data_IF_422170483216
#
_entry.id   IF_422170483216
#
_cell.length_a   1.000
_cell.length_b   1.000
_cell.length_c   1.000
_cell.angle_alpha   90.00
_cell.angle_beta   90.00
_cell.angle_gamma   90.00
#
_symmetry.space_group_name_H-M   'P 1'
#
loop_
_entity.id
_entity.type
_entity.pdbx_description
1 polymer ?
#
# COMPACT_ATOMS: atom_id res chain seq x y z
N UNK A 1 47.30 -101.16 11.59
CA UNK A 1 47.19 -102.91 12.26
C UNK A 1 47.08 -102.24 13.82
N UNK A 2 46.60 -102.52 14.32
CA UNK A 2 45.49 -103.56 14.80
C UNK A 2 45.14 -103.13 16.06
N UNK A 3 43.16 -102.26 15.97
CA UNK A 3 42.73 -102.86 17.47
C UNK A 3 41.71 -103.88 17.51
N UNK A 4 41.65 -104.85 18.22
CA UNK A 4 40.25 -105.48 18.01
C UNK A 4 40.34 -106.38 19.70
N UNK A 5 39.46 -106.37 19.82
CA UNK A 5 38.14 -106.80 21.31
C UNK A 5 38.23 -107.36 22.37
N UNK A 6 37.39 -107.68 23.23
CA UNK A 6 36.06 -107.73 23.54
C UNK A 6 35.51 -107.69 25.33
N UNK A 7 34.91 -106.79 25.36
CA UNK A 7 33.37 -107.43 26.32
C UNK A 7 33.28 -108.16 27.21
N UNK A 8 32.54 -107.94 28.07
CA UNK A 8 31.24 -108.60 29.17
C UNK A 8 30.70 -107.68 29.90
N UNK A 9 29.47 -107.17 29.74
CA UNK A 9 28.52 -107.99 30.47
C UNK A 9 28.03 -107.08 31.42
N UNK A 10 26.65 -107.29 31.83
CA UNK A 10 24.83 -106.51 31.04
C UNK A 10 24.42 -106.77 32.68
N UNK A 11 23.02 -106.60 32.08
CA UNK A 11 21.62 -106.27 31.15
C UNK A 11 20.47 -105.05 31.93
N UNK A 12 19.95 -104.81 31.18
CA UNK A 12 18.25 -104.23 31.15
C UNK A 12 17.68 -103.55 32.05
N UNK A 13 16.86 -103.06 31.95
CA UNK A 13 15.50 -103.04 30.92
C UNK A 13 15.40 -101.92 30.23
N UNK A 14 14.91 -101.92 28.83
CA UNK A 14 13.69 -101.15 28.02
C UNK A 14 11.89 -101.54 28.81
N UNK A 15 11.14 -100.58 28.96
CA UNK A 15 9.80 -100.90 28.40
C UNK A 15 9.22 -99.62 29.14
N UNK A 16 7.82 -98.87 28.72
CA UNK A 16 7.48 -99.02 27.06
C UNK A 16 6.69 -97.84 27.35
N UNK A 17 6.53 -97.30 25.30
CA UNK A 17 5.76 -96.40 25.48
C UNK A 17 4.54 -95.94 25.91
N UNK A 18 4.29 -95.19 26.38
CA UNK A 18 2.50 -94.76 26.95
C UNK A 18 2.65 -93.42 26.44
N UNK A 19 1.45 -93.44 25.08
CA UNK A 19 1.24 -92.32 24.13
C UNK A 19 0.21 -91.18 25.15
N UNK A 20 0.22 -90.31 25.43
CA UNK A 20 -1.15 -89.07 25.78
C UNK A 20 -0.40 -88.16 25.48
N UNK A 21 -1.43 -86.89 24.83
CA UNK A 21 -1.67 -85.52 24.56
C UNK A 21 -1.72 -85.09 23.08
N UNK A 22 -2.98 -85.30 22.91
CA UNK A 22 -3.35 -83.99 21.98
C UNK A 22 -2.67 -83.00 21.94
N UNK A 23 -2.66 -82.17 20.24
CA UNK A 23 -3.63 -81.16 20.09
C UNK A 23 -3.27 -80.62 18.30
N UNK A 24 -4.84 -80.71 17.60
CA UNK A 24 -4.84 -80.19 16.39
C UNK A 24 -4.32 -78.87 16.37
N UNK A 25 -4.24 -78.51 14.82
CA UNK A 25 -4.50 -76.87 14.68
C UNK A 25 -3.42 -75.80 15.17
N UNK A 26 -3.06 -74.60 14.14
CA UNK A 26 -4.11 -73.92 13.44
C UNK A 26 -3.42 -73.30 12.55
N UNK A 27 -2.92 -72.57 11.32
CA UNK A 27 -3.20 -71.82 10.18
C UNK A 27 -2.87 -70.27 10.88
N UNK A 28 -1.51 -70.39 10.91
CA UNK A 28 -1.33 -68.94 10.81
C UNK A 28 -1.74 -67.73 10.06
N UNK A 29 -2.63 -67.19 11.10
CA UNK A 29 -3.31 -66.03 10.93
C UNK A 29 -1.65 -64.81 11.00
N UNK A 30 -1.78 -63.78 9.68
CA UNK A 30 -1.33 -62.69 9.55
C UNK A 30 -0.99 -61.81 10.72
N UNK A 31 0.49 -61.72 11.35
CA UNK A 31 1.19 -61.17 12.26
C UNK A 31 0.24 -59.20 11.73
N UNK A 32 -0.35 -58.91 12.38
CA UNK A 32 -0.46 -57.07 12.61
C UNK A 32 0.26 -56.69 12.75
N UNK A 33 1.04 -55.93 12.04
CA UNK A 33 2.31 -55.11 12.85
C UNK A 33 2.24 -54.02 14.04
N UNK A 34 2.58 -53.67 14.96
CA UNK A 34 2.15 -52.70 16.15
C UNK A 34 2.13 -51.68 15.81
N UNK A 35 0.77 -50.93 16.05
CA UNK A 35 0.49 -49.75 15.40
C UNK A 35 1.55 -48.58 16.01
N UNK A 36 2.68 -48.59 14.86
CA UNK A 36 3.47 -46.89 15.66
C UNK A 36 2.89 -45.67 15.41
N UNK A 37 1.69 -45.58 14.37
CA UNK A 37 0.49 -44.45 13.92
C UNK A 37 0.34 -43.88 14.89
N UNK A 38 0.34 -44.26 16.21
CA UNK A 38 0.14 -43.67 17.41
C UNK A 38 1.03 -42.56 17.79
N UNK A 39 2.41 -42.83 17.81
CA UNK A 39 3.50 -42.28 18.08
C UNK A 39 3.54 -41.42 16.88
N UNK A 40 3.78 -42.15 15.67
CA UNK A 40 4.03 -40.67 14.42
C UNK A 40 2.81 -39.66 14.53
N UNK A 41 1.53 -39.88 15.20
CA UNK A 41 0.35 -39.00 15.66
C UNK A 41 0.56 -37.99 16.81
N UNK A 42 1.01 -38.56 17.30
CA UNK A 42 1.74 -37.80 18.59
C UNK A 42 2.79 -37.00 18.18
N UNK A 43 3.69 -37.21 17.33
CA UNK A 43 4.66 -36.45 17.02
C UNK A 43 4.52 -35.25 15.85
N UNK A 44 3.12 -35.64 15.00
CA UNK A 44 2.58 -34.46 13.97
C UNK A 44 1.80 -33.70 15.06
N UNK A 45 1.12 -33.79 15.94
CA UNK A 45 0.13 -33.34 16.44
C UNK A 45 1.03 -32.32 17.45
N UNK A 46 2.64 -32.43 18.27
CA UNK A 46 3.11 -31.67 18.52
C UNK A 46 4.00 -30.72 17.37
N UNK A 47 4.09 -30.93 16.56
CA UNK A 47 4.40 -30.01 15.08
C UNK A 47 3.32 -28.71 15.43
N UNK A 48 2.39 -29.46 15.17
CA UNK A 48 0.97 -28.50 15.16
C UNK A 48 1.26 -27.98 15.99
N UNK A 49 1.04 -27.86 17.09
CA UNK A 49 1.13 -27.18 18.42
C UNK A 49 2.18 -26.14 18.56
N UNK A 50 3.25 -26.46 18.48
CA UNK A 50 4.59 -25.37 17.85
C UNK A 50 3.89 -24.69 16.86
N UNK A 51 3.64 -25.10 16.22
CA UNK A 51 3.33 -24.03 14.82
C UNK A 51 2.29 -22.84 14.62
N UNK A 52 1.26 -23.46 15.97
CA UNK A 52 0.03 -22.82 16.21
C UNK A 52 0.82 -21.87 17.39
N UNK A 53 1.46 -22.05 18.03
CA UNK A 53 2.05 -21.01 19.28
C UNK A 53 3.22 -20.78 18.41
N UNK A 54 3.76 -20.51 17.51
CA UNK A 54 4.57 -20.04 16.67
C UNK A 54 4.23 -19.19 16.09
N UNK A 55 3.24 -19.16 15.29
CA UNK A 55 2.88 -18.36 14.83
C UNK A 55 1.57 -17.02 14.81
N UNK A 56 1.44 -16.94 16.73
CA UNK A 56 1.07 -16.03 16.95
C UNK A 56 2.25 -14.89 17.43
N UNK A 57 2.73 -15.60 17.72
CA UNK A 57 4.14 -14.35 18.20
C UNK A 57 4.78 -14.02 16.81
N UNK A 58 5.25 -14.49 16.24
CA UNK A 58 5.82 -14.03 14.47
C UNK A 58 4.63 -12.74 13.83
N UNK A 59 3.69 -12.91 14.06
CA UNK A 59 2.58 -12.33 13.13
C UNK A 59 2.37 -10.84 13.59
N UNK A 60 2.67 -10.84 15.02
CA UNK A 60 2.32 -9.21 16.12
C UNK A 60 3.90 -8.34 15.40
N UNK A 61 4.77 -8.81 15.58
CA UNK A 61 5.90 -9.01 15.49
C UNK A 61 6.14 -7.91 13.68
N UNK A 62 5.67 -8.83 13.00
CA UNK A 62 5.67 -8.49 11.29
C UNK A 62 4.70 -7.20 10.95
N UNK A 63 4.01 -7.15 12.21
CA UNK A 63 2.47 -5.88 12.08
C UNK A 63 3.36 -5.00 12.26
N UNK A 64 4.05 -4.89 13.62
CA UNK A 64 4.44 -3.83 14.11
C UNK A 64 6.00 -3.10 13.58
N UNK A 65 6.57 -4.55 12.52
CA UNK A 65 7.49 -3.81 12.00
C UNK A 65 7.19 -2.95 10.76
N UNK A 66 5.83 -3.44 10.52
CA UNK A 66 5.33 -2.11 9.34
C UNK A 66 4.98 -1.57 9.65
N UNK A 67 4.47 -0.82 10.49
CA UNK A 67 4.32 0.49 11.42
C UNK A 67 4.90 1.23 11.38
N UNK A 68 6.05 0.45 11.93
CA UNK A 68 6.96 1.21 12.17
C UNK A 68 8.06 2.04 11.44
N UNK A 69 8.28 0.82 10.49
CA UNK A 69 8.22 1.15 8.82
C UNK A 69 7.38 2.50 8.47
N UNK A 70 6.44 1.91 8.08
CA UNK A 70 5.70 3.04 7.52
C UNK A 70 5.88 4.46 8.39
N UNK A 71 6.03 4.92 9.75
CA UNK A 71 5.72 5.45 10.67
C UNK A 71 7.04 6.42 10.13
N UNK A 72 8.39 5.68 10.05
CA UNK A 72 9.53 6.22 9.73
C UNK A 72 9.76 6.82 8.53
N UNK A 73 8.75 6.09 7.48
CA UNK A 73 8.73 6.97 6.02
C UNK A 73 8.10 8.29 6.11
N UNK A 74 6.80 7.71 6.51
CA UNK A 74 6.16 9.49 6.68
C UNK A 74 7.10 10.11 7.19
N UNK A 75 7.27 10.15 8.68
CA UNK A 75 8.96 11.04 8.90
C UNK A 75 9.64 11.50 7.86
N UNK A 76 10.41 10.48 7.64
CA UNK A 76 11.86 11.02 6.87
C UNK A 76 10.89 12.00 5.28
N UNK A 77 9.61 11.51 4.82
CA UNK A 77 9.63 12.44 3.99
C UNK A 77 8.54 13.63 4.32
N UNK A 78 8.37 13.82 5.67
CA UNK A 78 7.40 15.28 6.02
C UNK A 78 9.20 16.13 6.29
N UNK A 79 10.11 15.44 6.66
CA UNK A 79 11.30 16.02 7.52
C UNK A 79 12.03 17.15 5.66
N UNK A 80 12.08 16.10 4.76
CA UNK A 80 12.72 15.99 3.99
C UNK A 80 11.69 17.49 2.66
N UNK A 81 10.02 17.41 3.01
CA UNK A 81 9.54 18.62 2.89
C UNK A 81 9.60 19.63 3.43
N UNK A 82 9.46 19.59 4.52
CA UNK A 82 10.03 20.70 5.72
C UNK A 82 11.39 21.42 5.52
N UNK A 83 12.34 20.66 4.96
CA UNK A 83 13.77 21.10 4.48
C UNK A 83 13.54 21.70 3.45
N UNK A 84 12.94 21.35 2.58
CA UNK A 84 12.55 22.14 1.18
C UNK A 84 11.97 23.24 1.26
N UNK A 85 10.97 23.30 2.01
CA UNK A 85 9.89 24.68 2.31
C UNK A 85 10.85 25.40 3.05
N UNK A 86 11.68 25.51 4.22
CA UNK A 86 12.98 25.91 4.22
C UNK A 86 13.68 26.42 3.41
N UNK A 87 14.14 25.82 2.19
CA UNK A 87 14.84 26.23 0.94
C UNK A 87 14.14 27.59 0.28
N UNK A 88 12.78 27.08 0.13
CA UNK A 88 12.03 27.84 -0.93
C UNK A 88 11.17 29.14 -0.11
N UNK A 89 11.38 29.02 1.68
CA UNK A 89 11.38 30.40 2.32
C UNK A 89 12.44 31.20 2.02
N UNK A 90 13.99 30.72 1.76
CA UNK A 90 15.01 31.52 1.77
C UNK A 90 15.08 32.46 0.38
N UNK A 91 14.36 31.56 -0.35
CA UNK A 91 14.85 31.66 -2.07
C UNK A 91 13.67 33.06 -2.23
N UNK A 92 12.56 32.71 -1.14
CA UNK A 92 11.56 33.85 -1.69
C UNK A 92 10.17 33.49 -2.02
N UNK A 93 10.29 32.06 -2.67
CA UNK A 93 9.48 31.52 -3.18
C UNK A 93 8.09 30.84 -1.86
N UNK A 94 7.64 31.94 -1.06
CA UNK A 94 6.81 31.95 0.00
C UNK A 94 5.72 31.04 -0.29
N UNK A 95 4.85 30.97 -1.20
CA UNK A 95 3.85 30.49 -1.75
C UNK A 95 4.15 28.83 -1.78
N UNK A 96 5.30 28.41 -2.73
CA UNK A 96 6.02 26.99 -2.45
C UNK A 96 6.45 26.59 -1.52
N UNK A 97 6.99 27.50 -0.46
CA UNK A 97 7.22 26.91 1.15
C UNK A 97 5.86 26.44 2.20
N UNK A 98 4.61 27.44 1.77
CA UNK A 98 3.17 27.59 2.29
C UNK A 98 3.03 25.99 2.03
N UNK A 99 2.81 25.85 0.38
CA UNK A 99 2.05 24.22 -0.07
C UNK A 99 3.19 23.17 0.55
N UNK A 100 4.07 23.41 1.10
CA UNK A 100 4.86 21.85 1.16
C UNK A 100 4.83 21.96 2.63
N UNK A 101 4.42 23.10 3.97
CA UNK A 101 4.28 22.78 5.22
C UNK A 101 2.78 21.87 5.15
N UNK A 102 1.76 22.90 4.56
CA UNK A 102 0.71 22.11 4.41
C UNK A 102 0.70 20.57 4.18
N UNK A 103 1.32 20.42 2.88
CA UNK A 103 1.73 18.81 2.76
C UNK A 103 2.47 17.85 3.88
N UNK A 104 3.13 18.41 4.77
CA UNK A 104 3.94 18.07 5.87
C UNK A 104 3.13 17.69 6.67
N UNK A 105 2.02 18.76 7.36
CA UNK A 105 1.07 18.63 7.76
C UNK A 105 -0.06 17.40 7.38
N UNK A 106 -0.24 17.24 6.11
CA UNK A 106 -0.93 15.81 5.68
C UNK A 106 -0.28 14.82 6.14
N UNK A 107 1.12 14.72 5.58
CA UNK A 107 1.38 13.28 5.76
C UNK A 107 1.99 12.75 7.03
N UNK A 108 2.13 13.90 8.20
CA UNK A 108 2.72 13.51 9.97
C UNK A 108 2.06 15.31 10.08
N UNK A 109 1.36 15.39 10.93
CA UNK A 109 0.58 16.27 11.54
C UNK A 109 1.18 16.23 12.92
N UNK A 110 1.54 15.73 13.74
CA UNK A 110 2.62 15.78 14.74
C UNK A 110 4.13 16.44 14.47
N UNK A 111 4.00 16.84 13.14
CA UNK A 111 5.60 17.17 13.31
C UNK A 111 5.60 18.45 13.90
N UNK A 112 7.16 18.23 14.38
CA UNK A 112 7.85 19.49 15.64
C UNK A 112 7.84 20.75 14.98
N UNK A 113 6.97 22.11 15.35
CA UNK A 113 7.43 23.13 14.84
C UNK A 113 6.22 23.95 13.97
N UNK A 114 5.71 22.31 13.30
CA UNK A 114 5.40 22.77 12.06
C UNK A 114 3.97 24.06 12.00
N UNK A 115 3.13 24.21 12.79
CA UNK A 115 2.35 24.97 12.77
C UNK A 115 2.95 26.98 13.30
N UNK A 116 4.05 26.56 14.27
CA UNK A 116 4.70 28.29 14.20
C UNK A 116 5.21 28.50 12.89
N UNK A 117 6.15 27.51 11.99
CA UNK A 117 6.42 27.46 10.83
C UNK A 117 5.48 27.69 9.60
N UNK A 118 4.32 27.65 9.66
CA UNK A 118 2.88 27.58 8.87
C UNK A 118 3.09 29.31 9.30
N UNK A 119 2.58 29.51 10.58
CA UNK A 119 2.24 31.17 10.62
C UNK A 119 3.38 32.50 10.60
N UNK A 120 4.90 31.57 10.71
CA UNK A 120 6.14 32.84 10.27
C UNK A 120 6.08 32.97 8.51
N UNK A 121 5.62 31.96 8.05
CA UNK A 121 5.53 31.66 6.81
C UNK A 121 4.00 33.04 6.23
N UNK A 122 2.94 32.77 6.39
CA UNK A 122 1.63 32.96 6.65
C UNK A 122 2.19 35.01 6.70
N UNK A 123 2.82 35.23 7.79
CA UNK A 123 3.02 36.63 8.29
C UNK A 123 4.18 37.35 6.94
N UNK A 124 4.98 36.67 6.81
CA UNK A 124 5.72 36.72 5.92
C UNK A 124 5.20 37.30 4.38
N UNK A 125 4.09 36.38 3.66
CA UNK A 125 3.24 36.51 2.85
C UNK A 125 2.79 37.96 3.29
N UNK A 126 2.22 37.94 4.49
CA UNK A 126 0.85 39.23 4.42
C UNK A 126 1.72 40.49 4.81
N UNK A 127 2.85 40.64 5.32
CA UNK A 127 3.70 41.51 5.62
C UNK A 127 4.39 41.99 4.47
N UNK A 128 4.80 41.02 3.35
CA UNK A 128 5.18 41.38 2.15
C UNK A 128 3.50 41.83 0.83
N UNK A 129 2.22 41.60 1.62
CA UNK A 129 1.13 41.98 0.51
C UNK A 129 0.28 43.33 0.90
N UNK A 130 0.47 43.89 1.90
CA UNK A 130 -0.69 44.82 2.26
C UNK A 130 -0.30 46.19 1.55
N UNK A 131 -1.36 47.05 1.00
CA UNK A 131 -2.72 46.91 1.60
C UNK A 131 -4.08 46.18 0.74
N UNK A 132 -4.72 46.06 1.95
CA UNK A 132 -6.16 46.18 1.63
C UNK A 132 -6.74 45.28 0.22
N UNK A 133 -7.26 43.91 0.07
CA UNK A 133 -8.79 43.63 -0.11
C UNK A 133 -8.92 42.68 0.69
N UNK A 134 -10.35 41.81 1.17
CA UNK A 134 -10.63 41.13 1.81
C UNK A 134 -11.33 39.74 1.02
N UNK A 135 -10.11 38.31 0.69
CA UNK A 135 -11.27 36.98 0.59
C UNK A 135 -11.67 36.35 -0.82
N UNK A 136 -11.92 35.52 -1.41
CA UNK A 136 -11.10 34.11 -0.84
C UNK A 136 -10.48 33.60 -2.17
N UNK A 137 -9.34 32.74 -1.82
CA UNK A 137 -9.16 31.33 -2.26
C UNK A 137 -7.88 31.54 -3.66
N UNK A 138 -6.71 30.80 -3.46
CA UNK A 138 -6.12 30.85 -4.79
C UNK A 138 -5.33 31.62 -5.79
N UNK A 139 -3.62 31.98 -4.93
CA UNK A 139 -2.84 32.65 -5.75
C UNK A 139 -1.95 31.86 -5.94
N UNK A 140 -1.83 31.44 -7.46
CA UNK A 140 -0.95 31.41 -8.36
C UNK A 140 -0.58 32.47 -8.65
N UNK A 141 0.69 32.90 -8.76
CA UNK A 141 1.67 33.49 -9.08
C UNK A 141 0.76 35.05 -10.18
N UNK A 142 1.71 36.03 -9.96
CA UNK A 142 0.87 37.32 -10.19
C UNK A 142 2.10 37.32 -11.95
N UNK A 143 0.79 36.91 -12.87
CA UNK A 143 1.61 37.25 -14.02
C UNK A 143 1.41 38.76 -14.05
N UNK A 144 2.37 38.95 -15.11
CA UNK A 144 2.16 40.53 -15.30
C UNK A 144 0.52 40.76 -15.71
N UNK A 145 -0.13 42.04 -15.51
CA UNK A 145 -1.32 42.65 -15.21
C UNK A 145 -1.84 42.78 -16.76
N UNK A 146 -2.04 42.10 -17.49
CA UNK A 146 -2.62 41.90 -18.97
C UNK A 146 -3.66 42.75 -19.17
N UNK A 147 -3.39 43.37 -19.90
CA UNK A 147 -5.07 44.12 -19.51
C UNK A 147 -5.97 43.35 -20.34
N UNK A 148 -6.85 42.21 -20.00
CA UNK A 148 -7.66 41.10 -20.11
C UNK A 148 -9.05 41.81 -20.06
N UNK A 149 -9.50 43.38 -20.07
CA UNK A 149 -10.93 43.95 -19.52
C UNK A 149 -11.83 43.60 -20.93
N UNK A 150 -10.92 43.73 -22.14
CA UNK A 150 -11.01 42.94 -23.38
C UNK A 150 -11.89 41.85 -23.77
N UNK A 151 -10.74 40.55 -23.08
CA UNK A 151 -10.99 39.15 -23.00
C UNK A 151 -11.95 38.58 -21.96
N UNK A 152 -11.84 40.11 -20.91
CA UNK A 152 -13.34 38.93 -20.07
C UNK A 152 -14.85 39.64 -21.04
N UNK A 153 -14.78 40.52 -21.70
CA UNK A 153 -16.23 40.99 -22.43
C UNK A 153 -16.39 39.95 -23.06
N UNK A 154 -15.51 39.55 -24.04
CA UNK A 154 -15.50 38.43 -25.03
C UNK A 154 -15.97 37.49 -24.35
N UNK A 155 -15.64 36.74 -23.11
CA UNK A 155 -15.60 35.88 -22.71
C UNK A 155 -17.19 35.59 -21.74
N UNK A 156 -17.71 37.09 -21.37
CA UNK A 156 -19.01 37.11 -21.04
C UNK A 156 -20.01 36.92 -22.28
N UNK A 157 -20.27 37.31 -23.10
CA UNK A 157 -20.27 37.37 -24.55
C UNK A 157 -20.58 35.75 -24.84
N UNK A 158 -19.24 35.19 -25.01
CA UNK A 158 -19.37 33.77 -25.01
C UNK A 158 -20.38 32.87 -24.08
N UNK A 159 -20.30 32.98 -22.85
CA UNK A 159 -21.05 32.49 -22.02
C UNK A 159 -22.52 32.45 -22.35
N UNK A 160 -22.82 34.07 -22.81
CA UNK A 160 -24.47 34.25 -22.91
C UNK A 160 -24.96 33.73 -24.22
N UNK A 161 -23.93 33.33 -25.25
CA UNK A 161 -24.26 32.59 -26.40
C UNK A 161 -24.35 30.99 -26.50
N UNK A 162 -23.55 30.43 -25.65
CA UNK A 162 -23.32 29.04 -25.12
C UNK A 162 -24.88 28.92 -24.33
N UNK A 163 -25.03 29.92 -23.61
CA UNK A 163 -26.63 29.68 -22.74
C UNK A 163 -27.40 30.00 -24.01
N UNK A 164 -27.41 30.52 -24.93
CA UNK A 164 -28.86 30.77 -26.10
C UNK A 164 -28.37 29.49 -26.75
N UNK A 165 -27.18 28.73 -26.94
CA UNK A 165 -27.43 27.33 -27.91
C UNK A 165 -26.91 28.46 -29.44
N UNK A 166 -26.22 29.42 -29.35
CA UNK A 166 -25.52 29.76 -30.81
C UNK A 166 -24.28 29.09 -31.07
N UNK A 167 -23.66 28.21 -31.09
CA UNK A 167 -23.25 27.69 -31.35
C UNK A 167 -21.97 27.77 -32.45
N UNK A 168 -22.24 28.28 -33.19
CA UNK A 168 -21.30 28.57 -34.67
C UNK A 168 -20.87 30.54 -34.31
N UNK A 169 -21.96 30.97 -33.23
CA UNK A 169 -21.13 32.65 -33.10
C UNK A 169 -20.51 31.93 -31.77
N UNK A 170 -20.65 31.49 -30.89
CA UNK A 170 -19.81 30.97 -29.91
C UNK A 170 -18.17 30.29 -30.10
N UNK A 171 -18.32 29.55 -31.08
CA UNK A 171 -16.97 29.26 -32.08
C UNK A 171 -16.18 30.58 -32.58
N UNK A 172 -16.58 31.67 -33.11
CA UNK A 172 -16.15 32.14 -33.48
C UNK A 172 -15.81 33.21 -32.50
N UNK A 173 -16.06 33.72 -30.81
CA UNK A 173 -16.17 34.42 -30.23
C UNK A 173 -14.67 33.52 -29.53
N UNK A 174 -14.80 32.25 -29.25
CA UNK A 174 -13.52 32.14 -28.89
C UNK A 174 -12.57 31.99 -29.51
N UNK A 175 -12.11 32.02 -30.62
CA UNK A 175 -11.16 32.15 -31.70
C UNK A 175 -10.76 33.82 -31.56
N UNK A 176 -11.81 34.86 -31.08
CA UNK A 176 -11.68 35.68 -31.05
C UNK A 176 -10.47 36.10 -30.02
N UNK A 177 -11.08 35.34 -28.74
CA UNK A 177 -10.81 35.60 -27.33
C UNK A 177 -9.37 34.97 -27.46
N UNK A 178 -8.99 33.72 -28.01
CA UNK A 178 -7.76 33.27 -28.54
C UNK A 178 -6.72 33.98 -29.12
N UNK A 179 -7.08 35.00 -30.03
CA UNK A 179 -6.38 36.11 -30.73
C UNK A 179 -5.74 37.37 -29.99
N UNK A 180 -6.66 37.67 -29.14
CA UNK A 180 -6.24 38.74 -28.02
C UNK A 180 -5.58 37.96 -26.81
N UNK A 181 -5.44 36.96 -26.27
CA UNK A 181 -5.24 36.65 -25.25
C UNK A 181 -4.92 35.02 -25.63
N UNK A 182 -3.96 33.82 -25.68
CA UNK A 182 -4.25 32.97 -26.44
C UNK A 182 -4.00 31.86 -24.83
N UNK A 183 -3.74 32.27 -23.68
CA UNK A 183 -3.24 31.63 -22.10
C UNK A 183 -4.77 32.19 -21.26
N UNK A 184 -5.60 32.76 -21.85
CA UNK A 184 -6.74 33.62 -20.93
C UNK A 184 -8.17 32.51 -20.31
N UNK A 185 -7.87 32.17 -19.56
CA UNK A 185 -8.74 30.77 -18.76
C UNK A 185 -8.86 29.62 -19.80
N UNK A 186 -7.94 29.41 -20.33
CA UNK A 186 -7.74 28.31 -21.19
C UNK A 186 -8.56 26.95 -21.18
N UNK A 187 -8.32 26.64 -19.63
CA UNK A 187 -9.46 25.60 -19.54
C UNK A 187 -11.28 25.41 -19.74
N UNK A 188 -11.14 26.94 -19.45
CA UNK A 188 -12.66 27.05 -19.42
C UNK A 188 -13.41 27.48 -20.99
N UNK A 189 -11.99 28.27 -21.39
CA UNK A 189 -12.46 28.39 -23.11
C UNK A 189 -12.53 27.54 -23.97
N UNK A 190 -11.53 26.56 -23.75
CA UNK A 190 -11.30 25.13 -24.51
C UNK A 190 -12.59 24.36 -24.21
N UNK A 191 -12.64 24.00 -22.72
CA UNK A 191 -14.19 23.48 -22.51
C UNK A 191 -15.57 24.10 -22.93
N UNK A 192 -15.83 25.29 -23.06
CA UNK A 192 -16.37 26.10 -23.96
C UNK A 192 -16.57 25.42 -25.60
N UNK A 193 -15.85 25.42 -25.79
CA UNK A 193 -14.71 25.19 -27.56
C UNK A 193 -15.52 24.16 -27.96
N UNK A 194 -15.01 23.20 -27.34
CA UNK A 194 -15.21 21.53 -27.55
C UNK A 194 -16.89 21.46 -27.54
N UNK A 195 -17.19 21.80 -26.05
CA UNK A 195 -19.22 21.86 -25.99
C UNK A 195 -19.31 22.40 -27.25
N UNK A 196 -18.77 23.73 -27.84
CA UNK A 196 -19.78 24.20 -29.00
C UNK A 196 -19.99 24.12 -29.77
N UNK A 197 -18.34 22.98 -30.58
CA UNK A 197 -18.23 22.14 -31.72
C UNK A 197 -19.26 20.83 -31.79
N UNK A 198 -19.09 20.18 -30.71
CA UNK A 198 -20.06 19.26 -30.64
C UNK A 198 -21.46 19.55 -30.87
N UNK A 199 -21.85 20.58 -30.52
CA UNK A 199 -23.41 21.14 -30.47
C UNK A 199 -23.89 21.69 -31.97
N UNK A 200 -22.80 21.94 -32.95
CA UNK A 200 -22.46 22.44 -34.11
C UNK A 200 -22.61 20.85 -34.69
N UNK A 201 -22.03 20.10 -34.37
CA UNK A 201 -22.40 19.20 -35.06
C UNK A 201 -20.81 18.65 -36.42
N UNK A 202 -20.00 19.49 -36.25
CA UNK A 202 -18.67 19.39 -36.07
C UNK A 202 -17.59 18.62 -35.46
#
# INVERSE_FOLDING_TARGET
>A
MTNRPSEDTAPRPVQPETNQGSTQTPVEHGKKKPGRGRWIFYGILGVLILAILGSGVGYGLAIQERKTAEEEQRYVLATTQYELALQDQRDGRLSMALNRIEYVMTVYPEFPGIDDKLKEILLTIGTSSTPVTAAPETALTPEPTKDTRAVSELLLALKTQYDNKEWDTAIQTVKSIRDVDPSYEVIKVDGMYYGALRNAGI
#
